data_IF_796691820337
#
_entry.id   IF_796691820337
#
_cell.length_a   1.000
_cell.length_b   1.000
_cell.length_c   1.000
_cell.angle_alpha   90.00
_cell.angle_beta   90.00
_cell.angle_gamma   90.00
#
_symmetry.space_group_name_H-M   'P 1'
#
loop_
_entity.id
_entity.type
_entity.pdbx_description
1 polymer ?
#
# COMPACT_ATOMS: atom_id res chain seq x y z
N UNK A 1 17.97 -30.00 -7.75
CA UNK A 1 16.36 -31.34 -6.93
C UNK A 1 16.34 -30.85 -6.10
N UNK A 2 15.06 -30.65 -5.65
CA UNK A 2 14.42 -30.52 -4.49
C UNK A 2 14.56 -31.49 -3.62
N UNK A 3 14.46 -31.28 -2.18
CA UNK A 3 14.76 -32.46 -0.63
C UNK A 3 13.66 -33.77 -1.35
N UNK A 4 12.63 -33.63 -1.86
CA UNK A 4 11.49 -34.50 -1.93
C UNK A 4 12.41 -35.58 -3.10
N UNK A 5 12.97 -35.04 -4.33
CA UNK A 5 13.22 -35.87 -5.54
C UNK A 5 14.57 -36.26 -4.55
N UNK A 6 15.65 -35.87 -4.42
CA UNK A 6 16.84 -36.72 -3.68
C UNK A 6 16.40 -37.62 -2.68
N UNK A 7 15.19 -37.29 -1.61
CA UNK A 7 14.81 -38.64 -0.81
C UNK A 7 14.67 -39.88 -2.07
N UNK A 8 13.48 -39.31 -2.94
CA UNK A 8 12.75 -40.61 -3.77
C UNK A 8 13.98 -41.30 -4.51
N UNK A 9 14.88 -40.65 -4.77
CA UNK A 9 16.08 -41.60 -5.72
C UNK A 9 17.05 -41.95 -4.10
N UNK A 10 17.28 -41.97 -2.96
CA UNK A 10 17.58 -42.51 -2.53
C UNK A 10 17.00 -43.47 -1.56
N UNK A 11 15.57 -43.74 -1.80
CA UNK A 11 14.78 -44.92 -1.75
C UNK A 11 15.03 -45.57 -2.93
N UNK A 12 15.01 -45.63 -4.03
CA UNK A 12 14.90 -45.74 -5.75
C UNK A 12 16.79 -46.52 -5.34
N UNK A 13 17.60 -46.20 -4.97
CA UNK A 13 18.90 -46.72 -4.92
C UNK A 13 18.60 -47.88 -3.52
N UNK A 14 18.05 -47.67 -2.35
CA UNK A 14 18.02 -48.94 -1.72
C UNK A 14 17.36 -50.30 -1.92
N UNK A 15 16.48 -50.18 -3.08
CA UNK A 15 15.77 -51.01 -3.54
C UNK A 15 17.14 -51.63 -4.64
N UNK A 16 17.61 -51.15 -5.79
CA UNK A 16 18.86 -51.32 -6.45
C UNK A 16 19.54 -52.01 -6.29
N UNK A 17 20.00 -51.20 -5.12
CA UNK A 17 21.65 -51.77 -4.76
C UNK A 17 23.14 -51.87 -5.30
N UNK A 18 22.93 -51.07 -6.32
CA UNK A 18 24.04 -50.86 -6.87
C UNK A 18 25.27 -49.83 -6.40
N UNK A 19 24.74 -48.74 -5.57
CA UNK A 19 26.02 -48.17 -4.28
C UNK A 19 25.48 -48.58 -3.45
N UNK A 20 25.99 -48.79 -2.14
CA UNK A 20 25.89 -48.61 -1.03
C UNK A 20 25.37 -47.37 -0.23
N UNK A 21 24.41 -47.48 0.60
CA UNK A 21 23.48 -46.72 0.64
C UNK A 21 23.83 -45.71 1.67
N UNK A 22 24.69 -45.54 2.30
CA UNK A 22 25.66 -44.52 2.94
C UNK A 22 26.75 -43.34 1.81
N UNK A 23 26.72 -43.90 0.80
CA UNK A 23 27.53 -43.15 -0.18
C UNK A 23 26.64 -42.75 -0.87
N UNK A 24 25.52 -43.24 -1.48
CA UNK A 24 24.47 -42.54 -1.97
C UNK A 24 24.09 -41.30 -1.26
N UNK A 25 23.71 -41.61 0.26
CA UNK A 25 22.73 -40.56 1.17
C UNK A 25 23.79 -39.20 1.00
N UNK A 26 25.39 -39.43 1.01
CA UNK A 26 26.42 -38.36 1.02
C UNK A 26 26.24 -38.09 -0.49
N UNK A 27 26.30 -38.53 -1.51
CA UNK A 27 26.12 -37.37 -2.43
C UNK A 27 24.92 -37.00 -3.00
N UNK A 28 23.73 -37.35 -1.97
CA UNK A 28 22.54 -36.36 -2.58
C UNK A 28 22.42 -35.60 -1.26
N UNK A 29 23.49 -35.47 -0.44
CA UNK A 29 23.35 -34.37 0.85
C UNK A 29 21.84 -34.44 1.25
N UNK A 30 21.77 -35.78 1.53
CA UNK A 30 20.25 -36.40 3.00
C UNK A 30 20.25 -37.16 3.89
N UNK A 31 19.35 -37.15 5.03
CA UNK A 31 20.21 -38.19 5.77
C UNK A 31 19.91 -39.58 5.70
N UNK A 32 20.73 -40.63 5.87
CA UNK A 32 20.12 -42.33 5.50
C UNK A 32 19.08 -42.77 5.59
N UNK A 33 18.72 -42.47 7.16
CA UNK A 33 17.51 -42.93 7.45
C UNK A 33 16.07 -42.20 7.04
N UNK A 34 16.17 -41.23 6.23
CA UNK A 34 15.23 -41.14 5.54
C UNK A 34 14.44 -41.90 4.05
N UNK A 35 15.79 -42.70 3.71
CA UNK A 35 15.70 -43.68 2.86
C UNK A 35 14.09 -45.11 3.72
N UNK A 36 14.48 -44.93 5.00
CA UNK A 36 13.83 -45.99 5.52
C UNK A 36 12.56 -45.28 5.91
N UNK A 37 12.18 -44.02 6.10
CA UNK A 37 11.32 -43.26 6.62
C UNK A 37 9.85 -43.85 6.10
N UNK A 38 8.91 -44.06 6.95
CA UNK A 38 7.46 -44.32 6.21
C UNK A 38 6.79 -43.59 6.96
N UNK A 39 6.02 -42.32 6.09
CA UNK A 39 4.67 -41.63 7.09
C UNK A 39 3.99 -42.59 7.37
N UNK A 40 3.22 -42.37 9.09
CA UNK A 40 2.63 -43.10 9.61
C UNK A 40 1.28 -42.42 9.16
N UNK A 41 0.29 -43.24 9.00
CA UNK A 41 -0.70 -42.66 8.55
C UNK A 41 -1.87 -42.34 9.90
N UNK A 42 -2.70 -41.51 9.43
CA UNK A 42 -3.28 -40.56 10.58
C UNK A 42 -3.83 -41.25 11.21
N UNK A 43 -4.08 -41.68 12.29
CA UNK A 43 -5.23 -42.21 13.51
C UNK A 43 -6.60 -41.66 13.36
N UNK A 44 -7.64 -42.71 13.21
CA UNK A 44 -9.35 -42.11 13.52
C UNK A 44 -9.24 -40.98 14.55
N UNK A 45 -8.63 -40.75 15.40
CA UNK A 45 -8.74 -40.00 16.82
C UNK A 45 -8.06 -38.20 15.73
N UNK A 46 -6.91 -38.60 14.69
CA UNK A 46 -6.46 -37.46 14.14
C UNK A 46 -7.32 -36.93 13.28
N UNK A 47 -7.85 -37.81 12.44
CA UNK A 47 -8.77 -37.39 11.49
C UNK A 47 -9.87 -36.82 11.79
N UNK A 48 -11.07 -37.53 12.73
CA UNK A 48 -12.30 -37.48 13.94
C UNK A 48 -11.43 -35.15 14.13
N UNK A 49 -10.75 -35.18 14.57
CA UNK A 49 -9.85 -33.79 15.58
C UNK A 49 -9.77 -33.15 13.78
N UNK A 50 -9.35 -33.66 12.90
CA UNK A 50 -9.08 -32.80 11.94
C UNK A 50 -10.45 -32.09 10.86
N UNK A 51 -11.31 -33.24 10.99
CA UNK A 51 -12.76 -33.11 10.57
C UNK A 51 -13.61 -31.92 11.75
N UNK A 52 -13.45 -32.02 12.72
CA UNK A 52 -14.04 -30.73 13.56
C UNK A 52 -13.26 -29.88 13.55
N UNK A 53 -11.74 -29.65 13.21
CA UNK A 53 -11.34 -28.20 12.83
C UNK A 53 -12.01 -27.63 11.85
N UNK A 54 -11.73 -28.43 10.62
CA UNK A 54 -12.32 -27.92 9.38
C UNK A 54 -13.86 -27.06 9.49
N UNK A 55 -14.86 -28.30 10.23
CA UNK A 55 -16.16 -27.63 10.53
C UNK A 55 -16.03 -26.52 11.00
N UNK A 56 -15.53 -26.68 12.43
CA UNK A 56 -15.29 -25.22 13.51
C UNK A 56 -14.73 -23.89 12.55
N UNK A 57 -14.05 -24.07 11.64
CA UNK A 57 -13.32 -23.18 10.96
C UNK A 57 -14.37 -22.62 9.65
N UNK A 58 -15.21 -23.36 9.20
CA UNK A 58 -16.10 -23.27 7.83
C UNK A 58 -16.95 -21.77 8.69
N UNK A 59 -17.95 -22.58 9.98
CA UNK A 59 -18.35 -21.43 10.66
C UNK A 59 -17.90 -20.60 11.42
N UNK A 60 -16.97 -20.67 11.69
CA UNK A 60 -16.30 -19.46 12.32
C UNK A 60 -14.64 -19.30 11.91
N UNK A 61 -14.95 -18.57 10.61
CA UNK A 61 -13.36 -18.76 9.83
C UNK A 61 -12.45 -17.81 10.37
N UNK A 62 -12.71 -16.87 11.54
CA UNK A 62 -11.82 -15.82 12.40
C UNK A 62 -11.21 -16.66 13.59
N UNK A 63 -11.66 -17.95 13.86
CA UNK A 63 -10.87 -18.90 14.89
C UNK A 63 -9.68 -19.06 14.75
N UNK A 64 -8.37 -18.83 15.64
CA UNK A 64 -7.29 -19.16 15.88
C UNK A 64 -7.10 -20.67 16.30
N UNK A 65 -5.94 -20.79 16.46
CA UNK A 65 -5.67 -22.07 16.96
C UNK A 65 -5.90 -22.12 18.13
N UNK A 66 -5.89 -21.05 18.81
CA UNK A 66 -5.93 -20.86 20.80
C UNK A 66 -7.28 -21.05 20.67
N UNK A 67 -8.54 -20.48 19.96
CA UNK A 67 -9.80 -20.53 20.17
C UNK A 67 -10.07 -22.43 19.66
N UNK A 68 -10.26 -22.71 18.50
CA UNK A 68 -10.14 -24.14 18.21
C UNK A 68 -9.67 -25.11 18.99
N UNK A 69 -8.22 -24.48 19.67
CA UNK A 69 -7.92 -26.09 20.81
C UNK A 69 -8.77 -26.46 21.98
N UNK A 70 -9.68 -24.60 22.38
CA UNK A 70 -10.42 -24.59 23.66
C UNK A 70 -11.75 -25.76 23.31
N UNK A 71 -12.20 -25.20 22.00
CA UNK A 71 -13.60 -26.14 21.09
C UNK A 71 -13.38 -27.24 21.24
N UNK A 72 -11.68 -27.76 20.96
CA UNK A 72 -11.92 -29.44 20.66
C UNK A 72 -11.62 -30.00 22.00
N UNK A 73 -11.46 -29.32 23.15
CA UNK A 73 -11.22 -29.98 24.33
C UNK A 73 -12.67 -29.97 25.17
N UNK A 74 -13.95 -29.25 24.80
CA UNK A 74 -15.47 -28.87 25.13
C UNK A 74 -15.85 -29.99 24.35
N UNK A 75 -14.96 -30.72 23.08
CA UNK A 75 -15.39 -31.90 22.40
C UNK A 75 -15.37 -33.38 22.87
N UNK A 76 -14.32 -33.06 23.63
CA UNK A 76 -13.78 -34.28 24.09
C UNK A 76 -12.17 -34.76 23.78
N UNK A 77 -11.62 -34.34 22.72
CA UNK A 77 -10.59 -34.41 21.99
C UNK A 77 -9.20 -33.62 23.10
N UNK A 78 -8.19 -34.32 23.68
CA UNK A 78 -7.78 -34.23 24.29
C UNK A 78 -5.99 -33.44 23.66
N UNK A 79 -6.67 -32.61 22.95
CA UNK A 79 -5.80 -31.50 21.61
C UNK A 79 -5.26 -30.06 22.72
N UNK A 80 -4.16 -30.05 22.74
CA UNK A 80 -3.23 -28.53 22.76
C UNK A 80 -2.87 -27.44 21.53
N UNK A 81 -2.85 -26.27 22.05
CA UNK A 81 -2.79 -25.24 20.91
C UNK A 81 -1.66 -25.89 19.91
N UNK A 82 -0.71 -26.17 20.38
CA UNK A 82 0.09 -26.33 19.62
C UNK A 82 0.15 -27.84 18.05
N UNK A 83 -0.49 -29.11 18.49
CA UNK A 83 -0.91 -29.94 18.09
C UNK A 83 -2.04 -29.27 17.06
N UNK A 84 -3.47 -28.67 17.68
CA UNK A 84 -4.59 -28.08 16.55
C UNK A 84 -4.07 -27.07 15.87
N UNK A 85 -2.63 -26.43 16.05
CA UNK A 85 -1.88 -25.37 14.90
C UNK A 85 -1.51 -26.05 13.83
N UNK A 86 -0.46 -27.28 14.14
CA UNK A 86 0.07 -28.06 13.55
C UNK A 86 -1.14 -28.71 12.31
N UNK A 87 -2.21 -29.20 12.83
CA UNK A 87 -3.27 -29.56 12.07
C UNK A 87 -3.80 -28.33 10.67
N UNK A 88 -4.14 -27.34 11.40
CA UNK A 88 -4.52 -26.39 10.89
C UNK A 88 -3.67 -25.85 9.34
N UNK A 89 -2.19 -26.04 9.81
CA UNK A 89 -1.47 -25.91 8.50
C UNK A 89 -1.18 -27.34 7.81
N UNK A 90 -1.37 -28.28 8.30
CA UNK A 90 -1.15 -29.93 7.42
C UNK A 90 -2.57 -29.44 6.48
N UNK A 91 -3.89 -28.94 6.84
CA UNK A 91 -4.78 -28.59 5.95
C UNK A 91 -4.81 -27.03 5.46
N UNK A 92 -3.68 -26.89 5.27
CA UNK A 92 -3.90 -25.11 4.77
C UNK A 92 -5.30 -24.38 5.73
N UNK A 93 -5.28 -23.80 6.68
CA UNK A 93 -6.13 -23.49 7.36
C UNK A 93 -5.69 -22.46 8.29
N UNK A 94 -6.12 -21.51 7.78
CA UNK A 94 -5.69 -20.10 8.20
C UNK A 94 -6.54 -19.47 8.81
N UNK A 95 -6.61 -18.80 9.96
CA UNK A 95 -7.65 -17.68 10.59
C UNK A 95 -7.71 -16.39 9.68
N UNK A 96 -9.14 -15.77 9.46
CA UNK A 96 -8.78 -14.55 9.00
C UNK A 96 -9.23 -13.61 10.12
N UNK A 97 -8.02 -12.66 10.29
CA UNK A 97 -7.76 -11.97 10.79
C UNK A 97 -7.46 -10.74 10.04
N UNK A 98 -7.73 -8.96 10.59
CA UNK A 98 -6.80 -7.82 10.39
C UNK A 98 -5.49 -8.21 10.19
N UNK A 99 -4.74 -7.91 8.94
CA UNK A 99 -3.39 -8.22 9.03
C UNK A 99 -2.84 -7.07 10.01
N UNK A 100 -1.62 -6.87 10.23
CA UNK A 100 -0.98 -5.68 10.33
C UNK A 100 -0.84 -4.95 9.22
N UNK A 101 -1.15 -3.25 10.25
CA UNK A 101 -0.91 -2.21 9.49
C UNK A 101 -0.18 -1.91 9.04
N UNK A 102 0.17 -2.78 7.53
CA UNK A 102 1.76 -2.02 6.65
C UNK A 102 1.74 -0.39 6.49
N UNK A 103 1.05 0.01 6.77
CA UNK A 103 1.64 1.66 6.83
C UNK A 103 2.50 2.17 7.86
N UNK A 104 2.37 1.26 8.79
CA UNK A 104 4.02 1.38 9.89
C UNK A 104 4.75 1.93 8.86
N UNK A 105 5.79 3.05 9.33
CA UNK A 105 6.82 3.67 8.91
C UNK A 105 7.81 1.99 8.82
N UNK A 106 8.71 1.91 7.48
CA UNK A 106 9.77 0.69 8.02
C UNK A 106 11.21 1.38 8.87
N UNK A 107 11.88 0.76 9.74
CA UNK A 107 12.48 0.97 10.84
C UNK A 107 13.80 1.74 9.72
N UNK A 108 14.01 3.30 9.53
CA UNK A 108 15.23 3.84 8.75
C UNK A 108 14.81 4.49 7.75
N UNK A 109 14.14 4.83 7.49
CA UNK A 109 13.47 6.20 7.03
C UNK A 109 13.57 7.36 7.06
N UNK A 110 14.59 8.09 6.68
CA UNK A 110 14.60 9.33 6.48
C UNK A 110 13.73 10.24 6.60
N UNK A 111 13.39 10.86 7.85
CA UNK A 111 12.17 12.36 7.72
C UNK A 111 12.63 13.41 7.58
N UNK A 112 12.31 13.84 6.60
CA UNK A 112 12.77 15.53 6.72
C UNK A 112 12.15 16.72 7.82
N UNK A 113 12.82 17.81 7.67
CA UNK A 113 11.74 18.56 9.12
C UNK A 113 11.16 19.15 7.84
N UNK A 114 9.86 19.98 8.95
CA UNK A 114 9.42 20.66 7.99
C UNK A 114 9.45 21.86 8.14
N UNK A 115 9.50 22.37 6.86
CA UNK A 115 10.10 23.72 6.53
C UNK A 115 8.98 24.54 6.28
N UNK A 116 7.57 24.82 6.57
CA UNK A 116 6.90 25.89 6.58
C UNK A 116 6.37 26.23 7.59
N UNK A 117 7.08 26.34 8.77
CA UNK A 117 6.52 26.44 10.14
C UNK A 117 6.92 28.22 10.22
N UNK A 118 5.86 29.39 10.03
CA UNK A 118 6.16 30.73 10.53
C UNK A 118 6.60 31.11 9.24
N UNK A 119 6.60 30.44 7.90
CA UNK A 119 6.83 30.61 6.61
C UNK A 119 5.87 31.30 5.91
N UNK A 120 5.87 32.94 5.73
CA UNK A 120 5.16 33.76 5.04
C UNK A 120 4.96 33.39 3.32
N UNK A 121 4.17 32.67 2.77
CA UNK A 121 4.49 32.47 0.94
C UNK A 121 3.79 33.39 0.74
N UNK A 122 4.66 34.06 -0.41
CA UNK A 122 4.19 35.51 -0.77
C UNK A 122 4.24 35.63 -2.40
N UNK A 123 4.70 34.54 -3.04
CA UNK A 123 4.53 34.02 -4.49
C UNK A 123 4.29 32.42 -4.64
N UNK A 124 3.87 32.41 -6.21
CA UNK A 124 3.69 31.05 -7.06
C UNK A 124 5.00 30.34 -6.74
N UNK A 125 4.74 28.95 -6.88
CA UNK A 125 5.94 27.86 -6.56
C UNK A 125 7.13 28.40 -5.65
N UNK A 126 6.93 29.20 -4.44
CA UNK A 126 7.62 28.70 -3.30
C UNK A 126 7.32 27.81 -2.58
N UNK A 127 6.11 27.10 -2.58
CA UNK A 127 5.75 25.86 -1.45
C UNK A 127 4.57 25.07 -2.16
N UNK A 128 4.78 23.60 -2.67
CA UNK A 128 3.65 23.28 -2.86
C UNK A 128 3.37 21.68 -1.92
N UNK A 129 2.52 21.38 -2.28
CA UNK A 129 2.05 20.07 -0.98
C UNK A 129 1.53 19.18 -2.14
N UNK A 130 1.94 17.90 -1.48
CA UNK A 130 1.09 16.64 -2.55
C UNK A 130 0.87 15.83 -1.49
N UNK A 131 -0.20 15.18 -1.84
CA UNK A 131 -0.45 13.82 -0.78
C UNK A 131 -1.70 13.24 -2.07
N UNK A 132 -2.21 12.15 -1.26
CA UNK A 132 -2.93 11.00 -2.10
C UNK A 132 -3.95 10.98 -1.58
N UNK A 133 -5.32 10.75 -2.21
CA UNK A 133 -6.53 9.92 -1.99
C UNK A 133 -7.30 9.20 -2.34
N UNK A 134 -7.88 8.60 -2.06
CA UNK A 134 -8.85 7.73 -2.42
C UNK A 134 -10.18 7.91 -3.48
N UNK A 135 -10.63 7.74 -4.81
CA UNK A 135 -11.63 7.83 -5.80
C UNK A 135 -12.43 6.62 -5.99
N UNK A 136 -13.62 6.90 -5.79
CA UNK A 136 -14.50 5.48 -5.63
C UNK A 136 -14.89 5.28 -7.33
N UNK A 137 -14.78 4.12 -7.51
CA UNK A 137 -15.54 3.48 -8.59
C UNK A 137 -16.91 2.86 -8.51
N UNK A 138 -17.49 2.63 -9.61
CA UNK A 138 -18.48 1.92 -9.69
C UNK A 138 -18.26 0.31 -9.24
N UNK A 139 -16.64 -0.32 -9.27
CA UNK A 139 -16.82 -1.03 -8.74
C UNK A 139 -14.63 -0.87 -8.11
N UNK A 140 -14.60 -1.21 -7.08
CA UNK A 140 -13.29 -0.78 -6.02
C UNK A 140 -13.26 0.97 -5.87
N UNK A 141 -11.99 1.13 -6.15
CA UNK A 141 -11.16 2.58 -6.03
C UNK A 141 -10.11 2.78 -6.74
N UNK A 142 -9.79 3.99 -6.94
CA UNK A 142 -8.47 4.27 -7.46
C UNK A 142 -7.53 5.39 -6.61
N UNK A 143 -6.18 5.63 -7.09
CA UNK A 143 -5.70 6.40 -6.05
C UNK A 143 -5.35 7.86 -7.25
N UNK A 144 -5.93 8.49 -6.61
CA UNK A 144 -5.08 10.13 -7.13
C UNK A 144 -3.99 10.57 -6.09
N UNK A 145 -2.81 10.89 -6.76
CA UNK A 145 -2.09 11.75 -6.54
C UNK A 145 -2.37 13.23 -6.80
N UNK A 146 -2.50 14.11 -6.06
CA UNK A 146 -2.16 15.28 -6.43
C UNK A 146 -0.95 16.46 -5.82
N UNK A 147 -0.66 17.64 -6.52
CA UNK A 147 -0.10 19.32 -6.00
C UNK A 147 -0.60 20.22 -6.19
N UNK A 148 -0.68 20.76 -5.37
CA UNK A 148 -1.01 22.25 -5.20
C UNK A 148 0.25 23.28 -4.40
N UNK A 149 -0.31 24.08 -5.25
CA UNK A 149 0.91 25.46 -4.92
C UNK A 149 0.04 26.49 -3.41
N UNK A 150 0.64 26.67 -2.92
CA UNK A 150 0.29 27.32 -1.71
C UNK A 150 -0.34 28.59 -2.01
N UNK A 151 0.49 29.27 -2.69
CA UNK A 151 0.00 30.81 -2.85
C UNK A 151 -1.57 30.47 -3.71
N UNK A 152 -1.15 30.28 -5.17
CA UNK A 152 -2.39 30.62 -5.67
C UNK A 152 -3.54 29.41 -5.66
N UNK A 153 -3.32 28.69 -4.81
CA UNK A 153 -4.03 27.34 -5.24
C UNK A 153 -4.19 26.26 -5.99
N UNK A 154 -3.49 26.47 -7.39
CA UNK A 154 -3.05 26.08 -8.49
C UNK A 154 -3.26 24.72 -8.55
N UNK A 155 -3.58 23.59 -8.87
CA UNK A 155 -3.91 22.36 -8.91
C UNK A 155 -2.38 22.38 -9.93
N UNK A 156 -1.17 22.09 -9.21
CA UNK A 156 -0.02 22.37 -10.57
C UNK A 156 0.25 20.56 -11.44
N UNK A 157 0.05 19.55 -10.73
CA UNK A 157 0.02 18.14 -11.44
C UNK A 157 -1.04 17.11 -10.49
N UNK A 158 -1.19 15.89 -11.36
CA UNK A 158 -1.86 15.04 -10.82
C UNK A 158 -2.34 13.79 -11.80
N UNK A 159 -1.85 12.70 -11.12
CA UNK A 159 -2.21 11.04 -11.79
C UNK A 159 -3.13 10.52 -11.02
N UNK A 160 -4.23 9.74 -11.79
CA UNK A 160 -4.35 7.90 -10.83
C UNK A 160 -4.24 7.19 -11.42
N UNK A 161 -4.06 6.23 -10.58
CA UNK A 161 -3.52 4.94 -10.78
C UNK A 161 -4.09 4.15 -9.77
N UNK A 162 -4.88 2.30 -10.46
CA UNK A 162 -5.24 1.65 -9.72
C UNK A 162 -4.20 0.84 -8.51
N UNK A 163 -3.04 1.59 -8.48
CA UNK A 163 -2.23 0.76 -7.46
C UNK A 163 -1.57 1.75 -6.43
N UNK A 164 -1.12 2.07 -5.42
CA UNK A 164 -0.78 2.55 -4.70
C UNK A 164 0.93 2.82 -4.51
N UNK A 165 1.46 3.57 -5.78
CA UNK A 165 2.77 3.58 -6.01
C UNK A 165 3.47 4.68 -6.03
N UNK A 166 5.14 4.24 -5.80
CA UNK A 166 5.81 5.44 -5.52
C UNK A 166 6.26 5.85 -7.33
N UNK A 167 5.92 5.34 -8.25
CA UNK A 167 5.61 5.21 -9.67
C UNK A 167 4.46 6.58 -10.08
N UNK A 168 3.48 6.26 -9.81
CA UNK A 168 2.19 7.15 -9.41
C UNK A 168 2.57 8.75 -9.10
N UNK A 169 3.07 8.77 -8.20
CA UNK A 169 3.78 9.73 -7.31
C UNK A 169 4.72 10.47 -8.12
N UNK A 170 5.85 9.56 -9.01
CA UNK A 170 6.61 10.23 -9.30
C UNK A 170 6.02 11.07 -10.92
N UNK A 171 4.89 9.77 -11.02
CA UNK A 171 5.13 10.63 -12.52
C UNK A 171 4.05 12.19 -12.44
N UNK A 172 3.09 11.92 -11.29
CA UNK A 172 2.29 13.22 -11.35
C UNK A 172 3.27 14.46 -11.05
N UNK A 173 4.74 14.25 -10.18
CA UNK A 173 5.77 15.24 -10.27
C UNK A 173 6.39 15.29 -11.06
N UNK A 174 6.78 14.80 -12.24
CA UNK A 174 7.39 14.53 -13.91
C UNK A 174 6.58 15.67 -14.27
N UNK A 175 4.98 15.38 -14.52
CA UNK A 175 3.89 16.51 -15.05
C UNK A 175 4.26 17.86 -14.63
N UNK A 176 3.93 17.72 -13.73
CA UNK A 176 4.48 19.34 -12.76
C UNK A 176 5.90 19.94 -12.87
N UNK A 177 6.79 19.16 -12.65
CA UNK A 177 7.95 19.97 -12.62
C UNK A 177 8.00 20.19 -14.03
N UNK A 178 7.71 19.74 -15.24
CA UNK A 178 7.68 20.24 -16.72
C UNK A 178 7.63 21.33 -17.18
N UNK A 179 6.39 22.06 -16.17
CA UNK A 179 6.00 23.00 -16.60
C UNK A 179 7.10 24.55 -15.35
N UNK A 180 6.70 23.95 -14.20
CA UNK A 180 7.74 24.64 -13.13
C UNK A 180 8.11 23.97 -11.78
N UNK A 181 9.04 24.29 -11.02
CA UNK A 181 9.83 23.54 -9.71
C UNK A 181 9.38 24.15 -8.51
N UNK A 182 9.01 23.89 -7.20
CA UNK A 182 8.87 24.40 -6.10
C UNK A 182 10.30 25.16 -5.67
N UNK A 183 10.62 25.74 -4.50
CA UNK A 183 11.56 25.89 -3.78
C UNK A 183 10.99 24.64 -2.85
N UNK A 184 9.89 24.36 -1.81
CA UNK A 184 9.78 23.82 -1.21
C UNK A 184 8.75 22.54 -1.89
N UNK A 185 8.69 21.32 -1.24
CA UNK A 185 7.75 20.25 -1.65
C UNK A 185 7.29 19.72 -0.46
N UNK A 186 6.14 19.76 0.04
CA UNK A 186 6.05 19.22 1.29
C UNK A 186 4.71 18.10 1.09
N UNK A 187 5.30 17.07 1.87
CA UNK A 187 4.27 15.83 1.72
C UNK A 187 4.06 15.34 3.56
N UNK A 188 3.46 14.53 3.48
CA UNK A 188 3.01 13.41 4.87
C UNK A 188 4.27 12.62 4.89
N UNK A 189 4.69 12.12 5.67
CA UNK A 189 5.31 10.77 6.33
C UNK A 189 4.85 9.05 5.49
N UNK A 190 4.33 9.22 4.86
CA UNK A 190 3.74 8.00 4.22
C UNK A 190 5.10 6.95 3.23
N UNK A 191 4.02 6.02 3.62
CA UNK A 191 6.04 4.81 2.61
C UNK A 191 6.18 5.54 1.47
N UNK A 192 5.01 6.28 0.23
CA UNK A 192 5.21 6.83 -0.95
C UNK A 192 6.38 8.05 -1.04
N UNK A 193 6.13 8.64 -0.11
CA UNK A 193 7.05 9.93 0.16
C UNK A 193 8.50 9.85 1.51
N UNK A 194 8.45 8.45 1.50
CA UNK A 194 9.66 8.18 2.53
C UNK A 194 10.25 7.21 2.26
N UNK A 195 10.00 6.84 0.50
CA UNK A 195 10.96 6.10 0.24
C UNK A 195 12.31 6.63 -0.58
N UNK A 196 13.35 5.93 -1.22
CA UNK A 196 14.96 6.24 -1.44
C UNK A 196 14.51 6.77 -2.88
N UNK A 197 13.51 6.04 -4.15
CA UNK A 197 13.33 6.30 -5.21
C UNK A 197 12.48 8.00 -5.70
N UNK A 198 11.60 8.31 -4.43
CA UNK A 198 10.85 9.37 -4.34
C UNK A 198 12.11 10.55 -3.71
N UNK A 199 12.91 10.28 -2.83
CA UNK A 199 13.65 11.20 -2.05
C UNK A 199 14.87 11.61 -3.29
N UNK A 200 15.13 10.30 -3.90
CA UNK A 200 16.05 10.70 -4.87
C UNK A 200 15.87 11.43 -6.29
N UNK A 201 14.48 11.13 -6.71
CA UNK A 201 13.90 12.12 -7.75
C UNK A 201 13.33 13.48 -7.30
N UNK A 202 13.27 13.97 -6.15
CA UNK A 202 12.88 15.12 -5.39
C UNK A 202 14.32 16.31 -5.39
N UNK A 203 15.01 15.75 -4.58
CA UNK A 203 16.60 15.93 -4.40
C UNK A 203 17.74 16.06 -5.86
N UNK A 204 17.07 15.27 -6.46
CA UNK A 204 17.82 15.53 -8.37
C UNK A 204 17.24 16.62 -8.66
N UNK A 205 16.28 16.46 -8.49
CA UNK A 205 15.30 18.20 -9.45
C UNK A 205 15.54 19.79 -8.54
N UNK A 206 16.51 19.82 -7.22
CA UNK A 206 16.81 20.72 -6.52
C UNK A 206 15.89 21.15 -5.54
N UNK A 207 14.65 20.78 -5.60
CA UNK A 207 13.57 21.08 -4.71
C UNK A 207 13.83 20.46 -3.05
N UNK A 208 13.63 21.11 -2.59
CA UNK A 208 14.02 20.77 -0.78
C UNK A 208 12.68 19.77 -0.26
N UNK A 209 13.18 18.95 0.21
CA UNK A 209 11.70 18.30 0.97
C UNK A 209 11.41 19.21 1.91
N UNK A 210 10.23 18.96 2.66
CA UNK A 210 9.61 19.05 3.48
C UNK A 210 8.30 17.80 4.19
N UNK A 211 8.51 17.50 5.40
CA UNK A 211 7.63 16.55 6.34
C UNK A 211 6.55 16.76 7.11
N UNK A 212 5.45 16.80 7.22
CA UNK A 212 5.34 17.16 8.27
C UNK A 212 5.12 16.40 9.39
N UNK A 213 5.04 17.01 10.57
CA UNK A 213 4.96 16.28 12.01
C UNK A 213 3.86 15.63 12.35
N UNK A 214 4.49 14.48 12.91
CA UNK A 214 3.75 13.58 13.34
C UNK A 214 2.83 13.83 13.91
N UNK A 215 1.25 13.77 14.16
CA UNK A 215 0.01 14.20 14.39
C UNK A 215 -0.01 15.74 14.30
N UNK A 216 0.10 16.52 12.99
CA UNK A 216 0.08 17.70 12.72
C UNK A 216 -0.74 17.93 11.64
N UNK A 217 -2.21 17.53 11.86
CA UNK A 217 -2.98 17.62 10.66
C UNK A 217 -3.05 19.35 10.02
N UNK A 218 -2.49 20.23 10.79
CA UNK A 218 -2.38 21.61 9.98
C UNK A 218 -1.52 22.00 9.47
N UNK A 219 -0.02 20.84 9.08
CA UNK A 219 0.83 20.51 8.48
C UNK A 219 0.39 20.69 6.77
N UNK A 220 -0.40 19.86 6.36
CA UNK A 220 -0.86 19.51 5.21
C UNK A 220 -2.15 19.93 4.72
N UNK A 221 -2.96 20.96 5.37
CA UNK A 221 -4.16 21.83 5.21
C UNK A 221 -4.90 21.65 4.05
N UNK A 222 -3.83 22.42 2.88
CA UNK A 222 -4.19 22.99 1.49
C UNK A 222 -4.58 22.09 0.92
N UNK A 223 -4.17 20.86 0.55
CA UNK A 223 -4.04 19.78 -0.03
C UNK A 223 -5.47 18.98 0.31
N UNK A 224 -5.53 18.57 2.01
CA UNK A 224 -6.89 17.93 2.50
C UNK A 224 -7.95 18.97 2.48
N UNK A 225 -7.84 19.69 2.32
CA UNK A 225 -9.02 21.49 2.18
C UNK A 225 -9.40 20.90 0.57
N UNK A 226 -8.84 20.94 -0.45
CA UNK A 226 -8.49 20.67 -1.81
C UNK A 226 -9.26 19.58 -2.31
N UNK A 227 -8.47 18.38 -1.23
CA UNK A 227 -9.16 16.84 -1.94
C UNK A 227 -10.81 16.95 -1.22
N UNK A 228 -11.29 17.42 0.19
CA UNK A 228 -12.92 17.45 0.11
C UNK A 228 -13.04 18.35 -0.39
N UNK A 229 -12.79 19.44 -1.08
CA UNK A 229 -13.96 20.21 -2.44
C UNK A 229 -13.96 19.46 -3.60
N UNK A 230 -12.84 18.97 -3.91
CA UNK A 230 -13.13 17.62 -5.25
C UNK A 230 -14.14 16.52 -4.62
N UNK A 231 -14.23 16.23 -3.69
CA UNK A 231 -14.75 15.14 -3.37
C UNK A 231 -16.38 15.46 -3.32
N UNK A 232 -17.05 16.70 -3.23
CA UNK A 232 -18.08 17.50 -2.71
C UNK A 232 -18.67 17.71 -4.07
N UNK A 233 -17.62 18.59 -4.76
CA UNK A 233 -18.03 19.35 -6.43
C UNK A 233 -18.44 18.13 -7.06
N UNK A 234 -17.58 17.11 -7.25
CA UNK A 234 -16.99 15.98 -8.38
C UNK A 234 -17.50 14.76 -7.81
N UNK A 235 -16.72 14.27 -6.75
CA UNK A 235 -16.47 13.11 -6.84
C UNK A 235 -17.79 12.04 -5.92
N UNK A 236 -18.78 12.31 -5.25
CA UNK A 236 -19.86 12.07 -4.61
C UNK A 236 -21.32 12.52 -5.76
N UNK A 237 -20.89 13.27 -6.60
CA UNK A 237 -22.05 13.30 -7.70
C UNK A 237 -21.92 12.33 -8.84
N UNK A 238 -20.88 11.68 -8.72
CA UNK A 238 -20.57 11.11 -9.94
C UNK A 238 -19.95 9.13 -10.00
N UNK A 239 -20.58 8.97 -10.47
CA UNK A 239 -20.49 7.45 -10.62
C UNK A 239 -19.72 6.93 -11.44
N UNK A 240 -17.94 6.83 -11.20
CA UNK A 240 -17.16 6.41 -12.35
C UNK A 240 -17.58 4.98 -12.97
N UNK A 241 -17.48 4.65 -14.17
CA UNK A 241 -17.03 3.19 -14.72
C UNK A 241 -16.20 2.29 -14.30
N UNK A 242 -15.06 3.36 -14.78
CA UNK A 242 -13.71 2.86 -14.41
C UNK A 242 -12.55 4.41 -14.65
N UNK A 243 -11.06 3.71 -14.33
CA UNK A 243 -9.78 4.41 -14.00
C UNK A 243 -9.91 5.59 -15.23
N UNK A 244 -10.06 4.97 -16.78
CA UNK A 244 -10.27 5.90 -17.80
C UNK A 244 -11.07 7.13 -17.78
N UNK A 245 -12.98 7.20 -17.41
CA UNK A 245 -13.82 7.79 -17.14
C UNK A 245 -13.60 8.94 -15.78
N UNK A 246 -12.87 7.58 -14.89
CA UNK A 246 -12.50 8.90 -13.82
C UNK A 246 -11.40 9.71 -14.08
N UNK A 247 -10.49 9.04 -14.58
CA UNK A 247 -9.34 10.26 -15.17
C UNK A 247 -9.30 11.51 -16.08
N UNK A 248 -10.36 11.42 -16.56
CA UNK A 248 -11.37 12.59 -17.97
C UNK A 248 -11.88 13.16 -16.74
N UNK A 249 -12.72 13.13 -16.25
CA UNK A 249 -13.97 13.42 -15.33
C UNK A 249 -13.50 14.50 -14.29
N UNK A 250 -12.23 13.86 -13.70
CA UNK A 250 -11.03 14.44 -12.77
C UNK A 250 -10.35 15.59 -13.20
N UNK A 251 -10.01 15.32 -14.29
CA UNK A 251 -9.49 16.48 -15.37
C UNK A 251 -9.87 17.39 -15.84
N UNK A 252 -11.43 17.50 -16.33
CA UNK A 252 -11.97 18.20 -16.47
C UNK A 252 -12.45 19.00 -15.63
N UNK A 253 -12.55 18.27 -14.16
CA UNK A 253 -12.49 19.06 -12.70
C UNK A 253 -11.85 19.99 -12.58
N UNK A 254 -10.24 19.73 -12.62
CA UNK A 254 -9.25 20.10 -11.91
C UNK A 254 -8.92 20.92 -13.18
N UNK A 255 -9.24 21.25 -14.37
CA UNK A 255 -9.53 22.68 -15.54
C UNK A 255 -10.49 23.18 -14.57
N UNK A 256 -11.53 23.28 -14.63
CA UNK A 256 -12.51 23.82 -14.17
C UNK A 256 -12.27 24.82 -12.73
N UNK A 257 -11.65 23.84 -12.08
CA UNK A 257 -11.01 24.17 -10.61
C UNK A 257 -10.12 25.48 -10.96
N UNK A 258 -9.14 25.15 -11.53
CA UNK A 258 -7.97 26.09 -12.09
C UNK A 258 -8.01 27.07 -12.38
N UNK A 259 -9.35 27.22 -13.90
CA UNK A 259 -9.39 28.71 -15.08
C UNK A 259 -10.90 29.17 -14.49
N UNK A 260 -11.67 28.94 -14.07
CA UNK A 260 -13.20 29.13 -14.11
C UNK A 260 -13.61 29.37 -12.67
N UNK A 261 -13.32 28.39 -11.72
CA UNK A 261 -13.57 28.32 -10.23
C UNK A 261 -13.44 29.43 -9.43
N UNK A 262 -14.28 30.34 -8.88
CA UNK A 262 -13.64 31.41 -7.87
C UNK A 262 -13.76 31.62 -6.70
N UNK A 263 -12.50 31.74 -6.17
CA UNK A 263 -11.91 31.41 -4.52
C UNK A 263 -12.18 32.53 -4.07
N UNK A 264 -13.21 32.52 -3.31
CA UNK A 264 -13.27 33.96 -2.26
C UNK A 264 -11.75 34.33 -1.43
N UNK A 265 -11.06 33.25 -0.87
CA UNK A 265 -9.65 33.52 -0.16
C UNK A 265 -8.65 33.61 -0.94
N UNK A 266 -9.22 33.99 -2.60
CA UNK A 266 -8.08 34.83 -3.49
C UNK A 266 -8.97 35.93 -3.76
N UNK A 267 -9.55 37.05 -3.50
CA UNK A 267 -10.29 38.01 -3.66
C UNK A 267 -11.03 37.72 -4.88
N UNK A 268 -12.17 36.28 -4.98
CA UNK A 268 -12.52 35.85 -5.57
C UNK A 268 -11.99 35.78 -7.42
N UNK A 269 -10.43 35.79 -7.37
CA UNK A 269 -10.08 35.17 -8.77
C UNK A 269 -9.75 33.87 -8.86
N UNK A 270 -9.30 33.19 -9.95
CA UNK A 270 -9.18 31.84 -9.94
C UNK A 270 -7.72 31.71 -9.84
N UNK A 271 -7.23 30.12 -9.42
CA UNK A 271 -6.48 29.27 -9.29
C UNK A 271 -5.06 30.18 -10.36
N UNK A 272 -5.73 29.96 -11.64
CA UNK A 272 -4.25 30.01 -12.49
C UNK A 272 -4.54 31.94 -12.52
N UNK A 273 -5.36 32.75 -12.16
CA UNK A 273 -5.03 34.09 -12.91
C UNK A 273 -3.90 34.95 -11.02
N UNK A 274 -4.04 34.39 -10.83
CA UNK A 274 -2.75 34.01 -9.39
C UNK A 274 -1.50 33.36 -9.30
N UNK A 275 -1.62 32.31 -10.14
CA UNK A 275 -0.58 31.54 -10.62
C UNK A 275 0.13 32.30 -12.10
N UNK A 276 -0.37 32.88 -12.48
CA UNK A 276 -0.32 33.17 -13.87
C UNK A 276 -0.54 35.32 -14.16
N UNK A 277 0.06 35.81 -13.41
CA UNK A 277 -0.32 37.13 -13.14
C UNK A 277 -0.23 38.37 -14.40
N UNK A 278 0.30 37.58 -15.49
CA UNK A 278 -0.27 38.00 -17.07
C UNK A 278 -1.76 37.75 -17.49
N UNK A 279 -2.33 37.09 -16.69
CA UNK A 279 -4.16 36.60 -17.03
C UNK A 279 -4.83 38.07 -16.35
N UNK A 280 -4.59 38.44 -15.47
CA UNK A 280 -5.14 39.45 -15.00
C UNK A 280 -5.13 40.79 -15.92
N UNK A 281 -3.99 40.82 -16.66
CA UNK A 281 -3.40 41.89 -17.20
C UNK A 281 -5.05 41.42 -18.94
N UNK A 282 -5.56 40.42 -18.77
CA UNK A 282 -6.31 39.71 -19.87
C UNK A 282 -7.84 40.09 -19.73
N UNK A 283 -7.93 40.45 -18.41
CA UNK A 283 -9.43 40.32 -18.03
C UNK A 283 -9.81 41.41 -17.56
N UNK A 284 -9.37 42.98 -17.83
CA UNK A 284 -9.40 44.40 -17.66
C UNK A 284 -9.40 44.73 -18.95
#
# INVERSE_FOLDING_TARGET
>A
MDLIGRVNLLRAQKDSKELPLSTAAELLDVNRSSAYYKAKEPSETELAAKNAIDKMHTDNPAWGSRQLSKQLKRQGFDIGRLKTRRYMMEMDIHAIYPKPNLSKPAKGHKIYPYLLRNTTITRPNQAWSIDITYIRLRHGFVYLTAIIDWYSRLIVGFELDDTLSTVMVKSALAKAFSVAKPEILNSDQGSQFTGHDYIRFVEGSRVKISMDGKSRWADNIMIERWFRTLKYDEVYLKDYENIKDARKQIGDYIHLYNFEKLHSALGYQTPAENYYPILLGMVA
#
